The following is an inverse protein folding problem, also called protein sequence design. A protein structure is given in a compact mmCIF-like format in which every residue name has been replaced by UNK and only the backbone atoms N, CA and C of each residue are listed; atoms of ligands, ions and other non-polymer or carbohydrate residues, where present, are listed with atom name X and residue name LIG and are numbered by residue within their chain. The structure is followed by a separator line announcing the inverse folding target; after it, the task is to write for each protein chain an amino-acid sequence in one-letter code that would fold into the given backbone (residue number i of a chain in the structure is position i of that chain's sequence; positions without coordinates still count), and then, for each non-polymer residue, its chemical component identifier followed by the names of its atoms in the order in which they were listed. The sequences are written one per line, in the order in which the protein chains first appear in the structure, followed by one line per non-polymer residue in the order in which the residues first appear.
data_IF_517704771502
#
_entry.id   IF_517704771502
#
_cell.length_a   1.000
_cell.length_b   1.000
_cell.length_c   1.000
_cell.angle_alpha   90.00
_cell.angle_beta   90.00
_cell.angle_gamma   90.00
#
_symmetry.space_group_name_H-M   'P 1'
#
loop_
_entity.id
_entity.type
_entity.pdbx_description
1 polymer ?
#
# COMPACT_ATOMS: atom_id res chain seq x y z
N UNK A 1 33.06 -7.51 6.33
CA UNK A 1 31.82 -6.45 5.95
C UNK A 1 30.66 -7.27 5.64
N UNK A 2 29.07 -7.11 6.30
CA UNK A 2 28.62 -7.45 5.99
C UNK A 2 27.41 -7.54 4.66
N UNK A 3 27.18 -8.47 4.52
CA UNK A 3 26.32 -9.09 2.78
C UNK A 3 25.65 -8.05 3.02
N UNK A 4 25.86 -7.12 1.52
CA UNK A 4 24.54 -6.29 0.94
C UNK A 4 22.97 -7.50 0.74
N UNK A 5 22.29 -6.77 1.45
CA UNK A 5 20.53 -7.88 1.32
C UNK A 5 20.67 -7.51 -0.63
N UNK A 6 20.26 -8.63 -0.82
CA UNK A 6 19.86 -8.64 -2.49
C UNK A 6 18.32 -7.31 -2.47
N UNK A 7 18.90 -7.02 -3.43
CA UNK A 7 17.56 -5.87 -3.97
C UNK A 7 16.04 -6.61 -3.67
N UNK A 8 15.90 -8.43 -4.53
CA UNK A 8 15.05 -8.87 -4.24
C UNK A 8 14.38 -9.07 -3.23
N UNK A 9 15.13 -9.26 -2.24
CA UNK A 9 14.82 -9.89 -0.83
C UNK A 9 14.84 -8.48 -0.07
N UNK A 10 15.11 -7.03 -0.28
CA UNK A 10 14.54 -5.89 0.09
C UNK A 10 12.98 -6.07 -0.34
N UNK A 11 12.51 -6.19 -1.38
CA UNK A 11 11.18 -6.00 -2.16
C UNK A 11 10.44 -6.82 -1.41
N UNK A 12 10.95 -8.34 -1.50
CA UNK A 12 10.43 -9.39 -0.90
C UNK A 12 9.31 -8.63 0.69
N UNK A 13 10.66 -9.02 1.81
CA UNK A 13 10.30 -8.30 2.82
C UNK A 13 9.35 -7.31 3.11
N UNK A 14 9.25 -5.97 2.17
CA UNK A 14 8.47 -5.06 2.45
C UNK A 14 7.08 -5.43 1.50
N UNK A 15 6.89 -6.02 0.61
CA UNK A 15 5.53 -6.93 0.21
C UNK A 15 4.89 -7.53 1.01
N UNK A 16 5.82 -8.19 1.82
CA UNK A 16 4.52 -8.95 2.56
C UNK A 16 4.62 -8.55 3.97
N UNK A 17 5.42 -6.91 4.62
CA UNK A 17 4.49 -6.43 5.38
C UNK A 17 3.31 -5.64 5.10
N UNK A 18 3.14 -5.26 3.75
CA UNK A 18 2.26 -4.06 3.23
C UNK A 18 1.24 -5.33 2.83
N UNK A 19 1.14 -6.56 2.69
CA UNK A 19 0.12 -7.60 1.91
C UNK A 19 -0.47 -8.63 3.49
N UNK A 20 0.17 -8.10 4.56
CA UNK A 20 -0.11 -8.65 5.66
C UNK A 20 -0.43 -7.97 7.18
N UNK A 21 0.18 -6.91 6.69
CA UNK A 21 0.58 -6.15 8.46
C UNK A 21 1.28 -6.55 9.27
N UNK A 22 1.43 -7.54 9.50
CA UNK A 22 2.69 -8.30 9.91
C UNK A 22 3.91 -7.39 10.81
N UNK A 23 4.39 -7.64 12.25
CA UNK A 23 5.33 -6.95 12.73
C UNK A 23 6.09 -7.05 12.43
N UNK A 24 7.30 -5.72 12.57
CA UNK A 24 8.60 -6.08 12.40
C UNK A 24 9.24 -7.00 12.71
N UNK A 25 9.18 -7.03 14.06
CA UNK A 25 9.65 -8.56 14.79
C UNK A 25 9.34 -9.88 14.25
N UNK A 26 7.88 -10.15 13.80
CA UNK A 26 8.25 -11.53 12.99
C UNK A 26 8.82 -11.50 12.07
N UNK A 27 8.79 -9.96 10.90
CA UNK A 27 9.79 -10.28 9.94
C UNK A 27 11.29 -10.61 10.22
N UNK A 28 11.74 -9.95 11.19
CA UNK A 28 12.88 -9.93 11.33
C UNK A 28 13.32 -11.66 11.74
N UNK A 29 12.51 -11.86 12.18
CA UNK A 29 12.64 -13.65 12.58
C UNK A 29 12.40 -14.41 11.45
N UNK A 30 11.54 -14.47 10.44
CA UNK A 30 10.92 -14.74 8.96
C UNK A 30 12.68 -14.68 8.06
N UNK A 31 13.02 -13.29 7.91
CA UNK A 31 14.24 -13.29 7.06
C UNK A 31 15.63 -13.33 7.41
N UNK A 32 15.75 -13.62 8.90
CA UNK A 32 16.98 -13.67 9.54
C UNK A 32 17.77 -12.33 9.09
N UNK A 33 16.85 -10.89 9.36
CA UNK A 33 17.58 -9.89 9.27
C UNK A 33 17.19 -8.74 10.62
N UNK A 34 17.93 -7.68 10.90
CA UNK A 34 17.48 -6.78 12.12
C UNK A 34 16.22 -6.40 11.66
N UNK A 35 15.95 -5.95 12.82
CA UNK A 35 14.45 -5.13 13.12
C UNK A 35 14.78 -3.19 12.07
N UNK A 36 15.86 -3.16 12.49
CA UNK A 36 16.26 -1.69 11.85
C UNK A 36 16.44 -1.84 10.30
N UNK A 37 16.78 -3.06 9.45
CA UNK A 37 16.90 -3.24 8.08
C UNK A 37 15.50 -3.44 7.87
N UNK A 38 14.23 -4.08 8.49
CA UNK A 38 13.24 -4.41 8.05
C UNK A 38 12.45 -3.05 7.67
N UNK A 39 12.77 -2.09 8.91
CA UNK A 39 12.34 -0.73 8.70
C UNK A 39 12.44 -0.05 7.49
N UNK A 40 13.92 0.02 7.16
CA UNK A 40 14.83 0.23 6.36
C UNK A 40 14.33 0.22 5.12
N UNK A 41 14.20 -1.33 4.93
CA UNK A 41 13.62 -1.91 3.71
C UNK A 41 12.16 -1.37 3.21
N UNK A 42 11.17 -1.90 4.62
CA UNK A 42 10.02 -1.06 4.16
C UNK A 42 9.77 0.53 3.06
N UNK A 43 10.57 1.25 4.29
CA UNK A 43 10.72 2.89 3.87
C UNK A 43 10.95 2.85 2.62
N UNK A 44 12.16 2.33 1.66
CA UNK A 44 12.97 2.48 0.76
C UNK A 44 11.85 1.85 -0.14
N UNK A 45 11.75 0.85 -0.28
CA UNK A 45 10.39 0.25 -1.23
C UNK A 45 9.57 1.21 -1.07
N UNK A 46 8.50 1.69 -0.38
CA UNK A 46 7.39 2.27 -0.19
C UNK A 46 7.59 3.58 -0.81
N UNK A 47 9.01 3.99 -0.83
CA UNK A 47 9.43 5.14 -1.85
C UNK A 47 9.35 5.35 -2.66
N UNK A 48 10.63 4.12 -3.19
CA UNK A 48 10.28 3.96 -4.54
C UNK A 48 8.80 3.20 -5.50
N UNK A 49 8.37 2.99 -4.70
CA UNK A 49 7.43 2.48 -5.28
C UNK A 49 5.75 3.69 -5.52
N UNK A 50 6.33 4.74 -4.44
CA UNK A 50 5.21 6.24 -4.82
C UNK A 50 5.99 6.98 -6.01
N UNK A 51 7.15 6.34 -5.73
CA UNK A 51 7.78 7.41 -7.18
C UNK A 51 7.40 6.82 -8.34
N UNK A 52 7.57 5.74 -8.55
CA UNK A 52 7.15 4.98 -10.20
C UNK A 52 6.09 4.99 -10.50
N UNK A 53 4.99 4.66 -9.69
CA UNK A 53 3.21 4.44 -9.31
C UNK A 53 2.22 5.77 -9.11
N UNK A 54 3.16 6.46 -8.73
CA UNK A 54 2.43 8.17 -8.64
C UNK A 54 1.09 8.45 -9.55
N UNK A 55 1.81 8.34 -10.71
CA UNK A 55 0.76 8.58 -11.87
C UNK A 55 -0.26 7.22 -12.26
N UNK A 56 -0.07 6.41 -11.53
CA UNK A 56 -0.86 4.81 -11.71
C UNK A 56 -2.28 5.44 -11.14
N UNK A 57 -2.12 6.29 -9.92
CA UNK A 57 -3.35 5.92 -8.70
C UNK A 57 -3.78 7.65 -9.15
N UNK A 58 -5.23 6.98 -9.73
CA UNK A 58 -5.69 8.52 -10.21
C UNK A 58 -6.85 8.59 -8.95
N UNK A 59 -6.91 10.34 -7.95
CA UNK A 59 -8.32 10.25 -7.06
C UNK A 59 -8.75 11.71 -7.78
N UNK A 60 -10.02 11.16 -7.51
CA UNK A 60 -10.98 12.38 -7.77
C UNK A 60 -10.64 13.70 -7.32
N UNK A 61 -10.19 14.70 -8.40
CA UNK A 61 -9.83 16.19 -7.93
C UNK A 61 -10.80 17.39 -7.60
N UNK A 62 -11.99 16.93 -8.36
CA UNK A 62 -13.00 18.01 -8.37
C UNK A 62 -14.23 17.33 -7.63
N UNK A 63 -15.36 18.76 -7.39
CA UNK A 63 -16.45 18.30 -6.89
C UNK A 63 -17.43 17.34 -8.11
N UNK A 64 -17.06 17.39 -9.00
CA UNK A 64 -17.67 16.79 -10.22
C UNK A 64 -17.43 15.33 -9.61
N UNK A 65 -16.03 15.11 -10.16
CA UNK A 65 -15.71 14.05 -10.14
C UNK A 65 -16.40 12.40 -8.60
N UNK A 66 -15.85 13.83 -7.84
CA UNK A 66 -16.51 13.16 -6.29
C UNK A 66 -18.17 12.64 -6.83
N UNK A 67 -19.00 13.73 -7.12
CA UNK A 67 -20.55 13.18 -7.31
C UNK A 67 -20.69 11.87 -8.25
N UNK A 68 -19.30 11.92 -9.47
CA UNK A 68 -19.92 11.41 -10.32
C UNK A 68 -19.48 9.90 -9.37
N UNK A 69 -18.89 9.94 -8.66
CA UNK A 69 -18.05 8.27 -7.71
C UNK A 69 -19.46 7.61 -7.25
N UNK A 70 -20.20 9.04 -6.24
CA UNK A 70 -21.34 8.87 -5.34
C UNK A 70 -22.52 8.40 -6.03
N UNK A 71 -22.67 9.23 -7.59
CA UNK A 71 -23.75 8.69 -8.57
C UNK A 71 -23.89 7.00 -8.62
N UNK A 72 -22.13 6.47 -8.93
CA UNK A 72 -22.06 5.17 -9.03
C UNK A 72 -22.28 4.68 -8.43
N UNK A 73 -22.02 4.78 -7.09
CA UNK A 73 -22.13 3.73 -5.65
C UNK A 73 -23.79 3.70 -5.45
N UNK A 74 -24.64 4.82 -5.35
CA UNK A 74 -25.79 4.83 -5.56
C UNK A 74 -26.19 4.52 -6.54
N UNK A 75 -26.12 4.55 -7.92
CA UNK A 75 -26.71 3.07 -8.80
C UNK A 75 -26.86 2.10 -8.39
N UNK A 76 -25.26 1.65 -8.67
CA UNK A 76 -24.97 0.55 -8.77
C UNK A 76 -25.32 -0.50 -7.09
N UNK A 77 -25.52 0.45 -6.21
CA UNK A 77 -25.45 -0.80 -5.03
C UNK A 77 -26.49 -0.23 -4.09
N UNK A 78 -27.05 1.17 -4.35
CA UNK A 78 -27.92 1.35 -3.52
C UNK A 78 -27.48 2.15 -2.07
N UNK A 79 -26.26 2.54 -2.30
CA UNK A 79 -25.33 3.16 -1.31
C UNK A 79 -24.69 4.54 -1.61
N UNK A 80 -25.88 5.28 -0.92
CA UNK A 80 -25.79 6.75 -1.37
C UNK A 80 -24.41 7.57 -0.45
N UNK A 81 -24.01 8.18 -0.76
CA UNK A 81 -22.80 9.30 -0.15
C UNK A 81 -21.49 8.16 -0.14
N UNK A 82 -21.57 7.44 -0.80
CA UNK A 82 -19.95 6.34 -0.60
C UNK A 82 -19.22 7.31 -2.12
N UNK A 83 -18.12 7.37 -1.48
CA UNK A 83 -16.92 8.51 -2.28
C UNK A 83 -15.81 7.18 -2.55
N UNK A 84 -15.66 5.92 -2.37
CA UNK A 84 -15.11 4.68 -2.77
C UNK A 84 -15.11 3.72 -1.91
N UNK A 85 -14.60 2.53 -2.00
CA UNK A 85 -14.23 1.65 -1.05
C UNK A 85 -12.69 0.87 -1.38
N UNK A 86 -12.73 0.48 0.05
CA UNK A 86 -11.07 0.21 0.03
C UNK A 86 -11.47 -1.45 0.64
N UNK A 87 -10.36 -2.70 -0.10
CA UNK A 87 -10.75 -3.73 0.34
C UNK A 87 -12.41 -4.32 1.06
N UNK A 88 -13.24 -3.69 -0.07
CA UNK A 88 -14.77 -3.88 0.01
C UNK A 88 -15.63 -2.86 1.12
N UNK A 89 -14.93 -2.58 1.95
CA UNK A 89 -15.58 -1.25 2.73
C UNK A 89 -15.87 0.09 2.01
N UNK A 90 -17.18 -0.09 2.28
CA UNK A 90 -17.54 0.95 1.49
C UNK A 90 -17.28 2.03 2.61
N UNK A 91 -16.85 3.68 1.79
CA UNK A 91 -16.68 4.92 2.72
C UNK A 91 -17.28 6.42 1.59
#
# INVERSE_FOLDING_TARGET
MRKCIPVQERFAIALRFLATGDSYTSLSYLFKVSIQTVSSCVTDVCKALIKELSQEIKLPRTSSDWLRIETGFRRTWNFPHCLGAIDGNMC
#
